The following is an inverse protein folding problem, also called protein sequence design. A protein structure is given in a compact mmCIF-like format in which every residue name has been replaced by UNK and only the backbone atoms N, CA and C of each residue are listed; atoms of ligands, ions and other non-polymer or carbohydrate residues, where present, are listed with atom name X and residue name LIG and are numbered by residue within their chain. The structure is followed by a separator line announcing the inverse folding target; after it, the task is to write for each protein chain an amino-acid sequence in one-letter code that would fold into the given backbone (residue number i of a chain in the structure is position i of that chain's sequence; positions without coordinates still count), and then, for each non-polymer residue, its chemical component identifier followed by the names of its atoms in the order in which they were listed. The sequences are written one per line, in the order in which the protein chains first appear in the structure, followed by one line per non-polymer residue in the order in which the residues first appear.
data_IF_982418602562
#
_entry.id   IF_982418602562
#
_cell.length_a   1.000
_cell.length_b   1.000
_cell.length_c   1.000
_cell.angle_alpha   90.00
_cell.angle_beta   90.00
_cell.angle_gamma   90.00
#
_symmetry.space_group_name_H-M   'P 1'
#
loop_
_entity.id
_entity.type
_entity.pdbx_description
1 polymer ?
#
# COMPACT_ATOMS: atom_id res chain seq x y z
N UNK A 1 30.75 39.80 34.72
CA UNK A 1 31.25 38.55 34.67
C UNK A 1 31.53 38.24 33.52
N UNK A 2 32.79 37.51 32.98
CA UNK A 2 33.94 37.17 32.10
C UNK A 2 33.00 36.08 31.31
N UNK A 3 32.37 35.82 30.58
CA UNK A 3 31.82 34.82 30.06
C UNK A 3 33.31 34.25 29.29
N UNK A 4 33.77 32.55 29.87
CA UNK A 4 34.69 32.32 29.32
C UNK A 4 34.62 31.93 27.76
N UNK A 5 35.14 32.61 26.64
CA UNK A 5 35.48 32.10 25.33
C UNK A 5 35.25 30.14 24.74
N UNK A 6 35.80 29.56 26.01
CA UNK A 6 35.68 28.14 26.04
C UNK A 6 34.13 27.32 26.07
N UNK A 7 33.54 28.74 27.08
CA UNK A 7 31.96 27.91 27.36
C UNK A 7 31.27 28.15 25.62
N UNK A 8 30.98 29.14 25.03
CA UNK A 8 30.51 29.44 23.98
C UNK A 8 30.88 28.72 22.75
N UNK A 9 32.24 27.91 22.76
CA UNK A 9 32.72 26.94 21.82
C UNK A 9 32.16 26.21 21.45
N UNK A 10 32.07 25.58 23.47
CA UNK A 10 31.42 24.35 23.69
C UNK A 10 30.04 23.94 23.27
N UNK A 11 29.28 25.41 23.46
CA UNK A 11 27.54 25.04 23.34
C UNK A 11 27.56 25.41 21.94
N UNK A 12 28.64 26.08 20.87
CA UNK A 12 28.00 25.88 19.60
C UNK A 12 28.40 24.21 18.98
N UNK A 13 29.36 24.01 19.35
CA UNK A 13 29.63 22.04 19.01
C UNK A 13 28.61 21.37 19.33
N UNK A 14 27.75 21.46 20.45
CA UNK A 14 27.25 20.36 20.91
C UNK A 14 25.89 20.71 19.83
N UNK A 15 25.15 22.34 19.69
CA UNK A 15 23.98 22.44 19.25
C UNK A 15 24.48 22.13 17.19
N UNK A 16 25.84 21.91 16.58
CA UNK A 16 25.89 21.65 15.32
C UNK A 16 25.68 20.38 15.53
N UNK A 17 26.22 19.24 16.56
CA UNK A 17 26.31 18.35 16.43
C UNK A 17 24.74 17.67 16.23
N UNK A 18 23.83 18.40 17.35
CA UNK A 18 22.56 17.86 17.77
C UNK A 18 21.32 17.98 16.22
N UNK A 19 22.13 19.34 15.38
CA UNK A 19 21.53 20.35 13.98
C UNK A 19 21.74 19.19 13.01
N UNK A 20 23.28 18.15 13.07
CA UNK A 20 23.22 17.49 11.62
C UNK A 20 22.67 16.46 11.54
N UNK A 21 22.08 15.85 13.07
CA UNK A 21 21.74 14.41 13.22
C UNK A 21 20.14 14.60 12.60
N UNK A 22 19.09 15.85 12.43
CA UNK A 22 17.66 15.72 11.85
C UNK A 22 17.85 15.51 10.41
N UNK A 23 18.83 16.06 9.90
CA UNK A 23 19.28 16.04 8.24
C UNK A 23 19.34 14.89 7.87
N UNK A 24 19.30 13.66 8.53
CA UNK A 24 19.89 12.52 8.13
C UNK A 24 18.66 11.32 8.50
N UNK A 25 17.36 11.90 8.88
CA UNK A 25 16.06 11.07 8.30
C UNK A 25 16.55 10.76 6.66
N UNK A 26 16.73 9.67 7.05
CA UNK A 26 16.94 8.66 5.60
C UNK A 26 15.20 8.49 5.10
N UNK A 27 15.48 8.35 3.59
CA UNK A 27 13.93 8.01 3.28
C UNK A 27 13.60 7.01 3.59
N UNK A 28 12.01 7.66 4.19
CA UNK A 28 11.21 6.81 5.28
C UNK A 28 11.21 5.71 4.38
N UNK A 29 11.56 4.26 4.71
CA UNK A 29 11.64 3.24 4.40
C UNK A 29 10.03 2.72 4.05
N UNK A 30 10.05 2.96 2.77
CA UNK A 30 8.53 2.16 1.85
C UNK A 30 8.51 0.59 1.91
N UNK A 31 7.88 0.08 2.93
CA UNK A 31 8.31 -1.16 3.33
C UNK A 31 7.13 -2.26 3.17
N UNK A 32 5.68 -1.33 2.93
CA UNK A 32 5.12 -1.62 2.50
C UNK A 32 4.42 -1.72 0.99
N UNK A 33 3.88 -2.30 0.40
CA UNK A 33 3.57 -2.64 -1.42
C UNK A 33 2.26 -1.96 -1.18
N UNK A 34 2.42 -0.77 -2.03
CA UNK A 34 0.99 -0.32 -2.39
C UNK A 34 0.42 -1.02 -3.64
N UNK A 35 -1.16 -0.79 -3.15
CA UNK A 35 -2.13 -1.26 -4.95
C UNK A 35 -2.03 0.15 -5.46
N UNK A 36 -1.41 -0.16 -6.96
CA UNK A 36 -0.84 1.28 -7.94
C UNK A 36 -2.70 1.02 -8.57
N UNK A 37 -3.31 -0.20 -9.08
CA UNK A 37 -4.30 -0.03 -9.90
C UNK A 37 -5.45 -1.54 -9.91
N UNK A 38 -6.45 -1.52 -10.04
CA UNK A 38 -7.11 -2.12 -10.21
C UNK A 38 -7.97 -2.34 -11.31
N UNK A 39 -8.45 -3.36 -12.07
CA UNK A 39 -9.22 -3.94 -12.98
C UNK A 39 -10.58 -5.15 -12.26
N UNK A 40 -11.64 -4.47 -12.49
CA UNK A 40 -12.21 -3.40 -12.46
C UNK A 40 -11.78 -2.54 -11.56
N UNK A 41 -11.47 -0.81 -12.41
CA UNK A 41 -11.58 0.18 -11.49
C UNK A 41 -12.47 0.72 -10.77
N UNK A 42 -11.91 1.33 -9.37
CA UNK A 42 -12.88 2.00 -8.41
C UNK A 42 -13.97 2.78 -8.56
N UNK A 43 -15.31 2.74 -8.55
CA UNK A 43 -16.71 2.81 -9.02
C UNK A 43 -16.95 2.44 -10.53
N UNK A 44 -16.21 1.88 -10.77
CA UNK A 44 -16.53 1.05 -12.14
C UNK A 44 -17.95 -0.04 -12.19
N UNK A 45 -18.62 0.69 -13.53
CA UNK A 45 -19.62 -0.04 -13.38
C UNK A 45 -19.68 -0.95 -14.59
N UNK A 46 -19.85 -2.04 -14.73
CA UNK A 46 -19.50 -3.46 -15.55
C UNK A 46 -20.50 -4.27 -15.65
N UNK A 47 -20.70 -5.16 -16.93
CA UNK A 47 -21.89 -5.78 -17.50
C UNK A 47 -21.39 -7.15 -16.78
N UNK A 48 -20.61 -7.12 -16.12
CA UNK A 48 -20.11 -8.83 -15.47
C UNK A 48 -18.35 -8.59 -14.86
N UNK A 49 -18.23 -9.53 -14.18
CA UNK A 49 -16.90 -9.39 -13.43
C UNK A 49 -16.71 -11.27 -13.47
N UNK A 50 -15.73 -11.58 -14.37
CA UNK A 50 -14.79 -13.05 -14.35
C UNK A 50 -13.59 -12.80 -13.80
N UNK A 51 -12.75 -11.69 -13.84
CA UNK A 51 -11.64 -11.98 -13.28
C UNK A 51 -11.36 -10.40 -12.77
N UNK A 52 -10.69 -10.17 -11.36
CA UNK A 52 -10.24 -9.41 -10.95
C UNK A 52 -8.58 -9.61 -10.82
N UNK A 53 -8.09 -7.86 -11.24
CA UNK A 53 -6.59 -7.85 -11.60
C UNK A 53 -6.68 -6.77 -10.20
N UNK A 54 -5.22 -6.82 -9.63
CA UNK A 54 -4.86 -5.84 -9.26
C UNK A 54 -3.51 -5.36 -9.36
N UNK A 55 -2.45 -4.25 -9.49
CA UNK A 55 -0.96 -4.17 -9.43
C UNK A 55 -0.71 -3.93 -8.05
N UNK A 56 0.48 -3.93 -7.67
CA UNK A 56 0.96 -3.42 -6.49
C UNK A 56 2.34 -2.64 -7.17
N UNK A 57 2.85 -2.14 -5.88
CA UNK A 57 4.53 -1.46 -6.28
C UNK A 57 5.47 -2.61 -6.53
N UNK A 58 5.64 -3.11 -5.82
CA UNK A 58 6.00 -4.52 -6.08
C UNK A 58 5.59 -5.90 -5.81
N UNK A 59 6.20 -6.75 -6.22
CA UNK A 59 5.99 -8.47 -5.94
C UNK A 59 4.73 -8.89 -4.56
N UNK A 60 4.25 -9.37 -4.43
CA UNK A 60 3.15 -9.49 -2.92
C UNK A 60 3.65 -10.98 -3.31
N UNK A 61 3.70 -12.21 -2.25
CA UNK A 61 3.97 -13.37 -1.84
C UNK A 61 2.63 -14.12 -1.63
N UNK A 62 1.67 -13.16 -0.64
CA UNK A 62 0.05 -14.37 -0.41
C UNK A 62 -0.79 -13.38 -0.46
N UNK A 63 -1.02 -12.94 -1.90
CA UNK A 63 -2.03 -12.31 -1.95
C UNK A 63 -3.74 -12.61 -1.98
N UNK A 64 -4.50 -11.86 -1.68
CA UNK A 64 -5.99 -12.73 -1.67
C UNK A 64 -6.78 -11.01 -2.02
N UNK A 65 -7.49 -11.20 -3.32
CA UNK A 65 -8.76 -10.31 -3.49
C UNK A 65 -9.99 -10.76 -3.64
N UNK A 66 -11.14 -10.75 -3.07
CA UNK A 66 -12.32 -11.04 -2.81
C UNK A 66 -13.20 -10.54 -2.74
N UNK A 67 -13.83 -10.28 -3.86
CA UNK A 67 -15.60 -9.90 -4.36
C UNK A 67 -16.34 -9.68 -2.70
N UNK A 68 -16.84 -8.77 -2.30
CA UNK A 68 -18.26 -8.86 -1.15
C UNK A 68 -19.72 -7.92 -1.84
N UNK A 69 -20.39 -8.79 -1.95
CA UNK A 69 -21.78 -7.91 -2.11
C UNK A 69 -21.97 -6.84 -1.56
N UNK A 70 -23.18 -6.48 -1.80
CA UNK A 70 -23.67 -5.11 -1.35
C UNK A 70 -24.22 -5.74 0.54
N UNK A 71 -24.68 -6.28 0.73
CA UNK A 71 -24.44 -7.10 2.30
C UNK A 71 -23.24 -7.03 2.86
N UNK A 72 -22.11 -7.33 2.17
CA UNK A 72 -20.97 -7.97 2.82
C UNK A 72 -20.78 -9.11 2.67
N UNK A 73 -21.41 -10.59 2.29
CA UNK A 73 -20.79 -11.68 2.09
C UNK A 73 -20.12 -12.08 0.73
N UNK A 74 -18.45 -12.57 1.43
CA UNK A 74 -17.70 -12.83 0.23
C UNK A 74 -18.20 -13.72 -0.44
N UNK A 75 -18.08 -13.61 -1.66
CA UNK A 75 -17.91 -14.54 -3.46
C UNK A 75 -16.76 -15.21 -3.55
N UNK A 76 -16.97 -16.01 -3.59
CA UNK A 76 -16.01 -17.20 -4.06
C UNK A 76 -14.86 -16.47 -5.29
N UNK A 77 -13.39 -17.07 -5.14
CA UNK A 77 -12.79 -16.66 -6.45
C UNK A 77 -11.72 -17.82 -6.01
N UNK A 78 -11.14 -17.94 -7.32
CA UNK A 78 -10.37 -19.16 -7.73
C UNK A 78 -8.76 -19.03 -7.10
N UNK A 79 -7.87 -19.85 -7.38
CA UNK A 79 -6.46 -19.60 -6.71
C UNK A 79 -5.89 -18.50 -7.00
N UNK A 80 -5.32 -17.51 -6.71
CA UNK A 80 -4.90 -16.17 -7.46
C UNK A 80 -3.95 -16.89 -8.00
N UNK A 81 -3.43 -15.91 -9.41
CA UNK A 81 -2.11 -16.12 -10.22
C UNK A 81 -1.21 -15.20 -10.15
N UNK A 82 -0.19 -15.45 -10.09
CA UNK A 82 0.95 -13.98 -10.40
C UNK A 82 1.51 -13.64 -11.51
N UNK A 83 1.57 -12.69 -11.60
CA UNK A 83 2.68 -12.01 -12.75
C UNK A 83 3.29 -10.89 -12.78
N UNK A 84 4.55 -11.03 -12.06
CA UNK A 84 5.23 -9.89 -11.77
C UNK A 84 4.74 -9.40 -10.93
N UNK A 85 4.46 -7.76 -9.97
CA UNK A 85 3.47 -7.12 -9.44
C UNK A 85 2.09 -7.38 -9.53
N UNK A 86 1.38 -7.96 -10.74
CA UNK A 86 0.09 -8.10 -10.87
C UNK A 86 -0.63 -9.26 -10.30
N UNK A 87 -1.42 -9.18 -9.70
CA UNK A 87 -2.30 -10.33 -9.02
C UNK A 87 -3.63 -10.94 -9.85
N UNK A 88 -3.90 -12.05 -10.44
CA UNK A 88 -5.11 -12.31 -11.04
C UNK A 88 -5.87 -12.92 -10.18
N UNK A 89 -6.89 -12.90 -10.35
CA UNK A 89 -8.01 -13.84 -9.65
C UNK A 89 -9.45 -14.03 -10.61
N UNK A 90 -9.87 -15.23 -10.69
CA UNK A 90 -11.10 -15.87 -11.63
C UNK A 90 -12.13 -15.81 -10.14
N UNK A 91 -13.40 -14.87 -10.86
CA UNK A 91 -14.59 -15.26 -9.39
C UNK A 91 -15.04 -16.15 -9.92
N UNK A 92 -15.24 -17.17 -9.34
CA UNK A 92 -15.91 -18.54 -8.82
C UNK A 92 -17.28 -18.76 -9.91
N UNK A 93 -18.45 -17.72 -9.75
CA UNK A 93 -19.33 -17.91 -10.12
C UNK A 93 -20.06 -15.90 -10.92
N UNK A 94 -21.27 -16.61 -11.87
CA UNK A 94 -21.68 -14.92 -12.10
C UNK A 94 -22.50 -14.49 -11.22
N UNK A 95 -21.73 -13.14 -11.09
CA UNK A 95 -22.05 -12.20 -10.20
C UNK A 95 -23.87 -11.47 -10.77
N UNK A 96 -24.66 -11.06 -9.49
CA UNK A 96 -25.96 -10.41 -9.53
C UNK A 96 -25.69 -9.31 -9.83
N UNK A 97 -26.72 -8.29 -10.79
CA UNK A 97 -26.62 -7.19 -10.85
C UNK A 97 -26.20 -6.39 -9.27
N UNK A 98 -25.35 -5.80 -9.21
CA UNK A 98 -25.44 -4.57 -7.91
C UNK A 98 -24.24 -3.94 -7.26
N UNK A 99 -24.27 -3.44 -6.17
CA UNK A 99 -23.24 -3.17 -5.93
C UNK A 99 -22.10 -4.00 -5.42
N UNK A 100 -20.64 -3.66 -5.08
CA UNK A 100 -19.44 -5.20 -4.78
C UNK A 100 -18.17 -4.47 -4.44
N UNK A 101 -17.57 -4.77 -3.04
CA UNK A 101 -16.40 -4.18 -2.70
C UNK A 101 -15.22 -4.73 -2.63
N UNK A 102 -14.32 -4.80 -3.51
CA UNK A 102 -12.83 -6.28 -3.55
C UNK A 102 -12.34 -5.79 -2.65
N UNK A 103 -12.22 -6.52 -1.09
CA UNK A 103 -11.44 -6.63 -0.58
C UNK A 103 -10.07 -7.57 -0.92
N UNK A 104 -8.86 -6.68 -0.19
CA UNK A 104 -7.51 -6.96 -0.88
C UNK A 104 -6.54 -7.51 0.50
N UNK A 105 -5.57 -7.71 0.25
CA UNK A 105 -4.38 -7.81 1.26
C UNK A 105 -3.20 -8.58 0.48
#
# INVERSE_FOLDING_TARGET
MASSPRFILNTFVAALGCGLFRTLAGPAAFAHDSRKSSSPAANAHVSGLEEIRLEYSARVGFPVAVPHDGPGRAIGVGKPRLDGPKVMADVSEPLTAGGYTIAWT
#
